data_IF_855233891224
#
_entry.id   IF_855233891224
#
_cell.length_a   1.000
_cell.length_b   1.000
_cell.length_c   1.000
_cell.angle_alpha   90.00
_cell.angle_beta   90.00
_cell.angle_gamma   90.00
#
_symmetry.space_group_name_H-M   'P 1'
#
loop_
_entity.id
_entity.type
_entity.pdbx_description
1 polymer ?
#
# COMPACT_ATOMS: atom_id res chain seq x y z
N UNK A 1 -12.65 24.15 18.58
CA UNK A 1 -11.45 23.16 19.28
C UNK A 1 -11.66 24.07 20.25
N UNK A 2 -10.88 23.41 21.49
CA UNK A 2 -10.47 23.65 22.66
C UNK A 2 -9.25 22.80 22.95
N UNK A 3 -8.48 23.24 23.79
CA UNK A 3 -7.71 22.93 24.65
C UNK A 3 -8.05 21.20 24.68
N UNK A 4 -8.14 19.99 25.13
CA UNK A 4 -8.96 19.01 25.34
C UNK A 4 -9.54 18.74 24.21
N UNK A 5 -9.81 18.85 23.01
CA UNK A 5 -10.62 18.20 21.77
C UNK A 5 -11.55 18.91 21.18
N UNK A 6 -12.66 17.54 20.00
CA UNK A 6 -13.82 18.35 19.53
C UNK A 6 -14.54 18.11 20.40
N UNK A 7 -15.65 18.70 20.95
CA UNK A 7 -16.91 18.81 21.42
C UNK A 7 -17.69 17.92 21.07
N UNK A 8 -18.33 16.89 21.47
CA UNK A 8 -19.70 16.39 21.16
C UNK A 8 -20.59 17.31 20.49
N UNK A 9 -21.41 17.09 19.71
CA UNK A 9 -22.83 17.92 18.99
C UNK A 9 -23.53 16.50 18.68
N UNK A 10 -24.98 16.69 18.56
CA UNK A 10 -25.89 16.20 18.07
C UNK A 10 -26.76 16.70 17.00
N UNK A 11 -27.17 15.58 16.08
CA UNK A 11 -27.60 16.45 14.52
C UNK A 11 -28.75 15.33 14.39
N UNK A 12 -29.97 16.03 14.56
CA UNK A 12 -30.82 14.72 14.08
C UNK A 12 -31.66 15.32 12.92
N UNK A 13 -31.48 14.30 12.07
CA UNK A 13 -32.61 14.12 10.65
C UNK A 13 -33.55 13.50 10.79
N UNK A 14 -34.73 14.06 9.98
CA UNK A 14 -35.83 13.66 9.59
C UNK A 14 -35.84 13.49 8.04
N UNK A 15 -36.34 12.06 7.90
CA UNK A 15 -36.52 11.38 7.09
C UNK A 15 -37.38 11.02 6.09
N UNK A 16 -38.19 11.94 5.12
CA UNK A 16 -39.22 11.47 4.34
C UNK A 16 -39.44 10.47 3.78
N UNK A 17 -38.15 11.23 2.45
CA UNK A 17 -37.83 10.32 1.52
C UNK A 17 -36.45 9.44 1.95
N UNK A 18 -36.44 7.97 1.63
CA UNK A 18 -35.53 7.18 1.89
C UNK A 18 -34.52 7.36 0.67
N UNK A 19 -35.18 7.51 -0.14
CA UNK A 19 -34.48 7.25 -1.51
C UNK A 19 -33.02 8.57 -1.44
N UNK A 20 -33.87 9.86 -1.27
CA UNK A 20 -32.32 11.16 -1.18
C UNK A 20 -32.02 10.73 0.24
N UNK A 21 -32.45 10.18 1.41
CA UNK A 21 -31.77 9.65 2.44
C UNK A 21 -30.53 8.71 2.25
N UNK A 22 -30.54 7.98 1.60
CA UNK A 22 -29.40 6.65 0.77
C UNK A 22 -29.18 7.93 0.69
N UNK A 23 -29.02 8.63 -1.08
CA UNK A 23 -27.95 9.53 -1.62
C UNK A 23 -27.28 10.73 -1.04
N UNK A 24 -27.74 10.73 0.37
CA UNK A 24 -26.81 11.48 1.35
C UNK A 24 -25.82 10.81 2.29
N UNK A 25 -26.60 9.53 2.44
CA UNK A 25 -25.47 8.83 3.52
C UNK A 25 -24.28 8.26 2.40
N UNK A 26 -24.62 7.95 1.28
CA UNK A 26 -23.03 7.53 0.31
C UNK A 26 -22.59 8.97 0.11
N UNK A 27 -22.87 10.73 -0.25
CA UNK A 27 -22.25 11.20 -0.36
C UNK A 27 -21.62 11.55 1.59
N UNK A 28 -21.99 11.24 2.37
CA UNK A 28 -21.51 11.17 3.47
C UNK A 28 -20.25 10.93 3.97
N UNK A 29 -20.28 9.24 3.36
CA UNK A 29 -19.08 8.15 3.32
C UNK A 29 -17.89 9.01 2.98
N UNK A 30 -18.55 9.63 1.45
CA UNK A 30 -17.27 10.23 0.66
C UNK A 30 -16.33 11.26 1.95
N UNK A 31 -17.15 11.87 2.09
CA UNK A 31 -16.54 13.41 3.44
C UNK A 31 -16.01 12.97 4.28
N UNK A 32 -16.78 11.90 5.27
CA UNK A 32 -16.23 11.34 6.74
C UNK A 32 -17.20 10.09 7.55
N UNK A 33 -16.20 8.93 7.23
CA UNK A 33 -16.40 7.66 7.61
C UNK A 33 -17.12 7.57 9.31
N UNK A 34 -16.86 8.54 9.81
CA UNK A 34 -16.89 8.63 11.15
C UNK A 34 -18.28 9.02 11.50
N UNK A 35 -18.79 9.62 10.06
CA UNK A 35 -20.40 10.24 10.28
C UNK A 35 -21.28 9.17 10.69
N UNK A 36 -21.69 8.33 11.31
CA UNK A 36 -22.66 7.00 11.09
C UNK A 36 -24.19 7.63 11.28
N UNK A 37 -24.94 7.35 10.95
CA UNK A 37 -26.21 7.51 10.90
C UNK A 37 -26.86 6.48 11.69
N UNK A 38 -27.39 6.44 12.85
CA UNK A 38 -28.23 5.76 13.41
C UNK A 38 -30.06 6.23 13.74
N UNK A 39 -30.61 5.00 13.45
CA UNK A 39 -32.49 4.86 13.85
C UNK A 39 -32.41 5.93 15.39
N UNK A 40 -33.30 6.82 15.30
CA UNK A 40 -33.55 7.80 16.56
C UNK A 40 -34.01 6.56 17.71
N UNK A 41 -34.55 5.86 17.19
CA UNK A 41 -35.11 4.28 18.51
C UNK A 41 -34.14 3.73 19.02
N UNK A 42 -32.42 3.22 18.47
CA UNK A 42 -31.60 2.82 18.97
C UNK A 42 -30.74 3.83 19.82
N UNK A 43 -30.93 5.17 20.12
CA UNK A 43 -30.20 6.14 20.42
C UNK A 43 -30.67 6.56 21.93
N UNK A 44 -29.98 6.47 22.97
CA UNK A 44 -30.45 6.59 24.30
C UNK A 44 -30.33 8.72 24.50
N UNK A 45 -31.42 9.13 23.72
CA UNK A 45 -30.86 10.87 23.80
C UNK A 45 -30.78 10.80 25.45
N UNK A 46 -31.07 10.65 26.23
CA UNK A 46 -30.23 11.35 27.55
C UNK A 46 -29.11 11.20 28.05
N UNK A 47 -28.42 9.97 27.28
CA UNK A 47 -26.79 10.00 28.29
C UNK A 47 -26.39 10.87 26.64
N UNK A 48 -26.80 11.03 25.49
CA UNK A 48 -26.31 11.66 24.90
C UNK A 48 -26.28 13.44 25.02
N UNK A 49 -27.16 13.60 25.43
CA UNK A 49 -27.43 15.36 25.25
C UNK A 49 -26.41 15.37 26.94
N UNK A 50 -26.31 14.46 27.94
CA UNK A 50 -26.10 14.67 29.18
C UNK A 50 -24.07 14.82 28.97
N UNK A 51 -23.72 14.16 27.80
CA UNK A 51 -22.27 13.92 27.06
C UNK A 51 -21.99 15.49 26.86
N UNK A 52 -22.69 15.96 25.86
CA UNK A 52 -22.83 16.88 25.65
C UNK A 52 -22.46 17.98 26.38
N UNK A 53 -23.41 18.24 27.44
CA UNK A 53 -22.95 19.16 28.80
C UNK A 53 -22.03 18.97 29.31
N UNK A 54 -21.47 17.24 29.66
CA UNK A 54 -20.30 17.41 30.32
C UNK A 54 -18.83 18.41 29.55
N UNK A 55 -19.12 18.09 27.95
CA UNK A 55 -18.15 18.52 27.22
C UNK A 55 -18.41 19.77 27.27
N UNK A 56 -19.00 20.69 27.35
CA UNK A 56 -19.34 22.02 27.22
C UNK A 56 -19.01 22.55 28.21
N UNK A 57 -19.15 22.30 29.84
CA UNK A 57 -18.28 22.13 31.09
C UNK A 57 -16.67 22.36 30.88
N UNK A 58 -16.14 21.18 30.40
CA UNK A 58 -15.21 21.41 30.59
C UNK A 58 -14.64 22.11 29.52
N UNK A 59 -14.84 22.97 28.09
CA UNK A 59 -14.80 24.47 27.15
C UNK A 59 -14.69 24.69 28.35
N UNK A 60 -15.56 25.45 28.89
CA UNK A 60 -15.39 26.44 29.81
C UNK A 60 -14.39 26.08 31.30
N UNK A 61 -14.26 25.36 31.19
CA UNK A 61 -12.97 25.57 32.33
C UNK A 61 -12.00 25.65 31.87
N UNK A 62 -11.63 25.41 30.38
CA UNK A 62 -10.24 25.21 29.90
C UNK A 62 -10.27 26.53 29.76
N UNK A 63 -11.70 27.89 29.55
CA UNK A 63 -11.10 28.85 28.38
C UNK A 63 -11.23 29.43 29.88
N UNK A 64 -11.53 29.34 31.02
CA UNK A 64 -11.68 29.65 32.71
C UNK A 64 -10.03 29.78 33.30
N UNK A 65 -8.47 29.38 32.60
CA UNK A 65 -7.55 29.74 33.04
C UNK A 65 -6.73 28.00 33.21
N UNK A 66 -7.29 27.02 33.07
CA UNK A 66 -6.08 26.00 32.77
C UNK A 66 -5.99 25.27 31.19
N UNK A 67 -4.60 25.75 30.92
CA UNK A 67 -4.12 25.74 28.89
C UNK A 67 -3.81 24.47 29.35
N UNK A 68 -4.43 23.58 28.52
CA UNK A 68 -3.45 22.40 28.05
C UNK A 68 -2.71 22.82 27.01
N UNK A 69 -1.20 22.27 27.18
CA UNK A 69 -0.02 23.13 26.29
C UNK A 69 -0.70 22.10 25.03
N UNK A 70 -0.44 22.23 24.02
CA UNK A 70 -1.02 21.63 22.65
C UNK A 70 0.61 21.08 22.17
N UNK A 71 1.14 19.90 22.15
CA UNK A 71 2.28 19.23 21.56
C UNK A 71 2.49 19.84 20.26
N UNK A 72 3.35 20.35 19.51
CA UNK A 72 3.63 20.09 18.36
C UNK A 72 4.65 19.07 17.93
N UNK A 73 3.81 18.47 17.20
CA UNK A 73 3.91 16.44 16.68
C UNK A 73 4.58 17.05 15.38
N UNK A 74 6.01 16.49 14.70
CA UNK A 74 6.22 16.01 13.29
C UNK A 74 5.66 14.76 12.75
N UNK A 75 5.06 14.80 11.74
CA UNK A 75 4.87 13.69 11.20
C UNK A 75 5.27 13.29 10.01
N UNK A 76 6.62 12.61 9.68
CA UNK A 76 7.18 12.82 8.38
C UNK A 76 7.05 11.45 7.24
N UNK A 77 6.23 11.34 6.50
CA UNK A 77 5.82 10.35 5.18
C UNK A 77 6.69 10.67 4.47
N UNK A 78 6.28 9.94 3.16
CA UNK A 78 7.60 9.89 2.19
C UNK A 78 7.35 10.52 0.78
N UNK A 79 5.98 10.68 0.87
CA UNK A 79 5.33 11.26 -0.37
C UNK A 79 4.47 12.45 -0.33
N UNK A 80 4.38 13.50 -1.12
CA UNK A 80 3.98 15.00 -0.91
C UNK A 80 2.21 14.27 -0.99
N UNK A 81 1.86 13.40 -1.50
CA UNK A 81 0.73 12.83 -2.19
C UNK A 81 -0.35 12.45 -0.76
N UNK A 82 0.31 11.57 0.04
CA UNK A 82 0.01 11.15 1.33
C UNK A 82 0.15 11.79 2.71
N UNK A 83 1.03 13.20 2.66
CA UNK A 83 1.44 14.15 3.61
C UNK A 83 -0.05 15.18 3.40
N UNK A 84 -0.18 15.40 1.78
CA UNK A 84 -1.96 16.25 1.89
C UNK A 84 -3.04 15.21 2.30
N UNK A 85 -3.21 14.10 1.76
CA UNK A 85 -4.13 12.82 2.15
C UNK A 85 -3.97 12.88 3.60
N UNK A 86 -3.40 12.67 4.30
CA UNK A 86 -3.37 12.78 6.07
C UNK A 86 -3.35 13.72 6.68
N UNK A 87 -3.19 14.48 6.14
CA UNK A 87 -3.41 16.93 6.65
C UNK A 87 -4.85 16.63 6.29
N UNK A 88 -5.71 16.43 5.50
CA UNK A 88 -6.99 16.77 5.26
C UNK A 88 -7.92 16.02 6.01
N UNK A 89 -7.71 14.56 6.59
CA UNK A 89 -8.24 14.03 7.36
C UNK A 89 -8.53 14.67 8.95
N UNK A 90 -7.41 15.96 9.02
CA UNK A 90 -7.91 16.47 10.33
C UNK A 90 -8.32 17.78 10.37
N UNK A 91 -8.83 17.99 8.86
CA UNK A 91 -9.13 19.52 8.75
C UNK A 91 -8.49 20.22 6.90
N UNK A 92 -8.49 21.55 6.82
CA UNK A 92 -8.20 22.41 6.22
C UNK A 92 -6.72 22.62 7.02
N UNK A 93 -5.54 22.07 6.06
CA UNK A 93 -3.67 22.44 6.52
C UNK A 93 -3.57 24.02 6.03
N UNK A 94 -2.35 24.54 6.81
CA UNK A 94 -1.82 25.65 6.33
C UNK A 94 -0.65 25.23 5.78
N UNK A 95 -0.22 25.63 4.48
CA UNK A 95 1.09 25.47 4.33
C UNK A 95 1.78 26.43 4.68
N UNK A 96 3.46 26.15 5.67
CA UNK A 96 4.26 26.74 5.94
C UNK A 96 5.66 26.35 5.17
N UNK A 97 6.65 27.23 4.85
CA UNK A 97 7.77 26.94 4.25
C UNK A 97 8.94 27.38 4.82
N UNK A 98 9.92 26.09 5.03
CA UNK A 98 11.12 26.02 5.72
C UNK A 98 11.99 26.20 4.60
N UNK A 99 12.59 27.14 4.50
CA UNK A 99 13.42 27.23 3.41
C UNK A 99 12.28 26.85 1.92
N UNK A 100 12.58 26.30 1.03
CA UNK A 100 12.33 25.44 0.02
C UNK A 100 11.46 24.15 0.39
N UNK A 101 11.29 23.60 1.86
CA UNK A 101 10.51 23.00 2.29
C UNK A 101 9.33 23.49 2.50
N UNK A 102 8.07 22.32 2.17
CA UNK A 102 6.65 22.75 2.57
C UNK A 102 5.97 21.68 3.57
N UNK A 103 5.50 22.33 4.49
CA UNK A 103 5.11 21.47 5.59
C UNK A 103 3.96 22.02 5.82
N UNK A 104 2.74 20.73 6.25
CA UNK A 104 1.22 21.51 6.26
C UNK A 104 1.43 21.30 7.84
N UNK A 105 0.37 22.28 8.01
CA UNK A 105 0.14 22.24 9.97
C UNK A 105 -1.20 22.25 9.90
N UNK A 106 -1.52 21.51 10.90
CA UNK A 106 -3.06 21.08 11.70
C UNK A 106 -3.04 21.41 13.14
N UNK A 107 -3.48 21.81 13.37
CA UNK A 107 -4.21 22.07 15.04
C UNK A 107 -5.57 21.01 14.87
N UNK A 108 -5.16 19.79 15.74
CA UNK A 108 -6.00 19.04 16.19
C UNK A 108 -6.36 18.31 17.43
N UNK A 109 -7.02 18.48 18.49
CA UNK A 109 -7.51 18.15 19.71
C UNK A 109 -6.47 18.93 20.48
N UNK A 110 -5.12 17.99 20.95
CA UNK A 110 -4.37 18.46 21.66
C UNK A 110 -2.92 18.56 20.99
N UNK A 111 -2.90 18.31 19.94
CA UNK A 111 -1.76 18.66 18.94
C UNK A 111 -1.74 19.54 17.84
N UNK A 112 -0.29 19.82 17.57
CA UNK A 112 -0.11 20.67 16.86
C UNK A 112 0.51 20.16 15.81
N UNK A 113 -0.08 19.54 14.46
CA UNK A 113 0.54 18.42 13.48
C UNK A 113 0.77 19.02 12.56
N UNK A 114 2.06 18.94 12.43
CA UNK A 114 3.43 19.04 11.31
C UNK A 114 3.55 17.78 10.47
N UNK A 115 2.92 18.06 9.00
CA UNK A 115 3.23 17.07 8.09
C UNK A 115 4.11 17.75 7.16
N UNK A 116 4.68 16.16 6.85
CA UNK A 116 5.95 16.49 5.78
C UNK A 116 6.56 15.55 5.45
N UNK A 117 6.78 15.35 3.48
CA UNK A 117 7.50 14.31 3.19
C UNK A 117 9.00 14.55 3.14
N UNK A 118 9.80 13.44 3.09
CA UNK A 118 11.26 13.50 2.68
C UNK A 118 11.33 13.26 1.28
N UNK A 119 10.58 13.16 0.63
CA UNK A 119 10.42 12.87 -0.83
C UNK A 119 11.16 11.45 -1.72
N UNK A 120 10.78 10.63 -0.81
CA UNK A 120 11.88 9.26 -0.55
C UNK A 120 12.89 9.25 0.10
N UNK A 121 13.66 8.17 -0.19
CA UNK A 121 15.12 8.06 0.68
C UNK A 121 16.20 9.67 0.62
N UNK A 122 16.77 9.95 1.65
CA UNK A 122 17.56 10.76 1.86
C UNK A 122 18.77 10.74 1.41
N UNK A 123 19.20 9.47 2.38
CA UNK A 123 20.50 8.61 2.04
C UNK A 123 20.43 7.60 1.43
N UNK A 124 21.71 7.19 0.58
CA UNK A 124 21.84 6.08 -0.50
C UNK A 124 23.67 5.92 0.07
N UNK A 125 23.70 5.05 -0.11
CA UNK A 125 25.36 4.07 -0.04
C UNK A 125 26.24 4.80 -0.75
N UNK A 126 27.20 5.00 -0.54
CA UNK A 126 28.50 5.95 -1.34
C UNK A 126 28.51 4.97 -2.54
N UNK A 127 29.33 5.65 -3.30
CA UNK A 127 29.91 4.78 -4.80
C UNK A 127 31.69 5.16 -4.79
N UNK A 128 31.73 5.93 -4.01
CA UNK A 128 33.44 6.28 -3.68
C UNK A 128 34.09 5.22 -3.02
N UNK A 129 33.14 5.17 -1.46
CA UNK A 129 34.21 4.84 -0.16
C UNK A 129 34.30 3.18 -0.21
N UNK A 130 35.19 2.81 0.33
CA UNK A 130 35.55 1.07 0.29
C UNK A 130 34.72 0.35 -0.73
N UNK A 131 34.53 -0.91 -0.60
CA UNK A 131 34.32 -1.91 -1.44
C UNK A 131 32.63 -1.21 -1.96
N UNK A 132 32.36 -0.39 -3.23
CA UNK A 132 31.26 -0.08 -3.49
C UNK A 132 30.50 0.49 -2.95
N UNK A 133 30.66 1.25 -2.10
CA UNK A 133 30.41 2.18 -0.59
C UNK A 133 30.04 1.53 0.80
N UNK A 134 30.89 0.21 0.80
CA UNK A 134 30.63 -0.58 2.27
C UNK A 134 32.66 -0.69 2.53
N UNK A 135 33.01 -0.35 3.27
CA UNK A 135 34.19 -0.62 4.02
C UNK A 135 34.08 -2.46 4.61
N UNK A 136 35.39 -3.15 4.35
CA UNK A 136 35.56 -4.58 4.46
C UNK A 136 36.40 -4.63 5.71
N UNK A 137 36.39 -4.68 6.62
CA UNK A 137 37.66 -5.22 8.13
C UNK A 137 37.53 -6.18 8.88
N UNK A 138 37.88 -7.26 8.27
CA UNK A 138 38.12 -8.58 8.98
C UNK A 138 36.63 -9.11 8.60
N UNK A 139 35.80 -9.38 9.54
CA UNK A 139 34.22 -9.72 9.79
C UNK A 139 33.43 -8.53 9.88
N UNK A 140 33.73 -7.48 9.63
CA UNK A 140 32.92 -6.61 9.48
C UNK A 140 32.71 -5.63 8.46
N UNK A 141 31.44 -5.58 8.13
CA UNK A 141 30.85 -4.69 7.00
C UNK A 141 30.08 -3.49 7.63
N UNK A 142 30.78 -2.28 6.84
CA UNK A 142 30.38 -0.96 7.28
C UNK A 142 29.79 -0.08 6.22
N UNK A 143 28.28 0.05 5.73
CA UNK A 143 28.09 0.35 5.41
C UNK A 143 28.27 2.40 4.76
N UNK A 144 28.56 3.24 4.60
CA UNK A 144 28.75 4.34 4.07
C UNK A 144 27.49 5.01 3.34
N UNK A 145 26.89 5.66 3.92
CA UNK A 145 25.70 6.25 3.04
C UNK A 145 26.22 8.01 3.73
N UNK A 146 25.85 8.64 2.13
CA UNK A 146 25.88 10.04 2.15
C UNK A 146 24.12 10.41 1.70
N UNK A 147 24.23 11.98 1.94
CA UNK A 147 23.08 12.61 1.44
C UNK A 147 22.90 12.61 -0.30
N UNK A 148 22.29 12.43 -0.67
CA UNK A 148 21.84 12.04 -2.24
C UNK A 148 21.87 14.07 -2.50
N UNK A 149 22.82 14.21 -3.27
CA UNK A 149 22.67 15.49 -4.46
C UNK A 149 21.89 16.22 -4.04
N UNK A 150 20.35 15.71 -5.03
CA UNK A 150 19.53 16.75 -5.04
C UNK A 150 18.42 16.48 -3.26
N UNK A 151 18.95 16.36 -2.10
CA UNK A 151 18.00 16.15 -1.13
C UNK A 151 18.85 16.76 0.18
N UNK A 152 19.27 17.83 -0.18
CA UNK A 152 20.58 18.60 0.96
C UNK A 152 19.58 19.54 1.02
N UNK A 153 19.00 20.27 0.78
CA UNK A 153 18.15 21.18 1.30
C UNK A 153 16.59 20.87 1.75
N UNK A 154 16.42 19.29 1.28
CA UNK A 154 14.98 18.53 2.29
C UNK A 154 15.60 18.31 3.57
N UNK A 155 17.11 17.76 4.18
CA UNK A 155 17.62 17.49 5.06
C UNK A 155 17.44 19.02 6.04
N UNK A 156 17.97 20.22 5.26
CA UNK A 156 18.12 21.42 5.98
C UNK A 156 16.82 21.66 6.66
N UNK A 157 15.62 21.57 5.77
CA UNK A 157 14.15 22.26 6.19
C UNK A 157 13.76 21.04 7.32
N UNK A 158 13.92 20.09 7.29
CA UNK A 158 13.66 18.63 8.60
C UNK A 158 14.71 19.30 9.74
N UNK A 159 15.91 19.84 9.68
CA UNK A 159 16.64 20.15 10.85
C UNK A 159 16.11 21.22 11.45
N UNK A 160 15.16 22.74 10.23
CA UNK A 160 14.99 23.53 11.08
C UNK A 160 13.47 23.21 11.67
N UNK A 161 13.18 22.68 11.19
CA UNK A 161 11.22 22.11 11.43
C UNK A 161 11.83 21.35 12.92
N UNK A 162 12.84 20.70 13.31
CA UNK A 162 12.86 19.33 14.06
C UNK A 162 13.36 20.75 15.52
N UNK A 163 13.47 21.80 15.59
CA UNK A 163 14.05 22.93 16.70
C UNK A 163 12.75 23.24 17.00
N UNK A 164 11.53 23.55 16.46
CA UNK A 164 10.19 23.30 16.53
C UNK A 164 9.46 22.48 17.11
N UNK A 165 9.57 21.08 17.43
CA UNK A 165 8.23 20.18 17.83
C UNK A 165 9.32 19.72 19.06
N UNK A 166 8.22 19.00 19.59
CA UNK A 166 8.53 17.91 20.83
C UNK A 166 9.30 16.79 20.62
N UNK A 167 7.93 16.16 19.37
CA UNK A 167 8.36 15.10 19.00
C UNK A 167 8.41 14.40 17.36
N UNK A 168 8.45 13.45 17.38
CA UNK A 168 8.52 12.93 15.25
C UNK A 168 7.81 11.73 15.61
N UNK A 169 6.80 11.51 14.53
CA UNK A 169 5.92 10.50 13.65
C UNK A 169 6.74 9.89 12.74
N UNK A 170 7.53 8.87 12.41
CA UNK A 170 7.92 8.24 11.01
C UNK A 170 6.60 7.44 10.70
N UNK A 171 6.16 7.95 9.39
CA UNK A 171 5.11 7.55 9.02
C UNK A 171 5.12 6.83 7.06
N UNK A 172 6.43 6.46 7.47
CA UNK A 172 7.11 5.46 5.97
C UNK A 172 5.93 4.66 5.75
N UNK A 173 6.60 3.84 4.63
CA UNK A 173 5.85 2.76 4.04
C UNK A 173 5.88 1.70 5.28
N UNK A 174 4.72 0.80 4.96
CA UNK A 174 4.83 -0.68 5.94
C UNK A 174 6.16 -1.66 5.42
N UNK A 175 6.85 -1.24 4.48
CA UNK A 175 7.80 -2.51 3.87
C UNK A 175 9.17 -2.13 4.42
N UNK A 176 10.21 -2.96 4.07
CA UNK A 176 11.87 -2.72 4.79
C UNK A 176 12.28 -2.03 4.42
N UNK A 177 11.67 -1.17 3.02
CA UNK A 177 12.10 0.32 2.36
C UNK A 177 11.85 1.30 3.72
N UNK A 178 10.55 1.21 3.71
CA UNK A 178 9.89 2.56 4.65
C UNK A 178 10.64 2.46 5.94
N UNK A 179 10.86 1.24 6.52
CA UNK A 179 11.83 0.99 7.80
C UNK A 179 12.95 1.89 7.56
N UNK A 180 14.10 1.37 6.64
CA UNK A 180 15.11 1.97 6.19
C UNK A 180 15.25 3.53 6.34
N UNK A 181 14.36 4.04 5.51
CA UNK A 181 13.79 5.51 5.18
C UNK A 181 13.85 6.04 6.89
N UNK A 182 12.67 5.75 7.65
CA UNK A 182 11.99 5.68 8.85
C UNK A 182 13.73 6.04 10.08
N UNK A 183 14.61 5.37 9.78
CA UNK A 183 15.90 4.90 10.08
C UNK A 183 16.97 6.13 10.35
N UNK A 184 16.94 5.94 8.77
CA UNK A 184 17.84 7.39 8.02
C UNK A 184 17.22 8.62 8.76
N UNK A 185 15.44 8.65 8.61
CA UNK A 185 14.99 10.15 9.53
C UNK A 185 15.37 10.25 10.75
N UNK A 186 15.25 8.99 11.52
CA UNK A 186 15.48 9.15 12.97
C UNK A 186 16.87 9.47 13.36
N UNK A 187 17.61 8.72 12.76
CA UNK A 187 19.63 9.22 12.60
C UNK A 187 19.53 10.57 12.49
N UNK A 188 18.95 11.43 11.41
CA UNK A 188 19.15 12.45 11.09
C UNK A 188 18.49 13.23 12.04
N UNK A 189 17.52 13.36 12.73
CA UNK A 189 16.59 14.24 13.63
C UNK A 189 17.19 14.25 15.18
N UNK A 190 17.44 12.61 15.64
CA UNK A 190 18.15 12.64 16.61
C UNK A 190 18.95 13.64 17.90
N UNK A 191 20.03 14.65 17.08
CA UNK A 191 20.36 15.62 17.91
C UNK A 191 19.69 16.37 18.41
N UNK A 192 18.44 16.76 17.60
CA UNK A 192 17.60 17.86 17.72
C UNK A 192 15.98 17.75 18.44
N UNK A 193 15.65 16.12 18.38
CA UNK A 193 14.08 15.50 18.75
C UNK A 193 15.14 14.51 20.00
N UNK A 194 14.19 14.23 21.11
CA UNK A 194 14.57 13.04 21.69
C UNK A 194 13.47 12.13 21.35
N UNK A 195 12.06 12.19 21.17
CA UNK A 195 10.88 11.34 21.08
C UNK A 195 10.80 11.45 19.94
N UNK A 196 11.26 10.07 19.12
CA UNK A 196 11.43 9.20 17.48
C UNK A 196 10.62 8.04 18.07
N UNK A 197 9.56 8.05 17.08
CA UNK A 197 9.00 6.87 17.28
C UNK A 197 8.14 6.57 15.80
N UNK A 198 7.70 5.15 15.57
CA UNK A 198 7.61 4.80 13.97
C UNK A 198 5.97 4.52 14.37
N UNK A 199 5.28 5.05 13.04
CA UNK A 199 3.39 4.85 12.91
C UNK A 199 3.14 3.78 11.42
N UNK A 200 2.49 2.80 12.14
CA UNK A 200 2.18 1.98 10.59
C UNK A 200 0.87 1.78 10.54
N UNK A 201 0.51 1.93 9.24
CA UNK A 201 -0.81 1.62 9.17
C UNK A 201 -0.44 0.96 7.42
N UNK A 202 -1.65 0.11 7.48
CA UNK A 202 -1.75 -0.82 6.16
C UNK A 202 -2.92 -0.02 5.02
N UNK A 203 -3.66 1.16 5.49
CA UNK A 203 -4.37 1.66 4.61
C UNK A 203 -4.24 3.68 5.27
N UNK A 204 -4.49 4.06 4.02
CA UNK A 204 -4.63 5.81 4.38
C UNK A 204 -6.12 6.14 4.98
N UNK A 205 -6.27 5.84 6.03
CA UNK A 205 -7.68 6.37 6.31
C UNK A 205 -7.47 6.87 7.89
N UNK A 206 -8.63 7.83 8.15
CA UNK A 206 -8.76 8.76 9.07
C UNK A 206 -8.39 7.84 10.48
N UNK A 207 -9.11 6.99 10.51
CA UNK A 207 -9.29 5.97 11.81
C UNK A 207 -8.09 5.38 11.76
N UNK A 208 -7.34 4.46 10.75
CA UNK A 208 -6.04 3.91 11.08
C UNK A 208 -4.96 4.89 11.40
N UNK A 209 -4.65 5.99 10.69
CA UNK A 209 -4.15 6.99 11.12
C UNK A 209 -4.16 7.43 12.53
N UNK A 210 -4.91 7.64 12.91
CA UNK A 210 -5.73 7.95 14.26
C UNK A 210 -4.96 6.64 15.69
N UNK A 211 -5.44 5.81 15.32
CA UNK A 211 -4.80 4.40 15.74
C UNK A 211 -3.54 4.58 16.12
N UNK A 212 -2.63 4.62 14.93
CA UNK A 212 -0.97 4.57 14.55
C UNK A 212 -0.26 5.51 15.47
N UNK A 213 -1.10 7.12 15.09
CA UNK A 213 -0.70 8.14 16.54
C UNK A 213 -1.35 7.49 17.95
N UNK A 214 -1.86 6.90 18.22
CA UNK A 214 -2.04 6.70 20.03
C UNK A 214 -1.23 5.49 20.38
N UNK A 215 -0.83 4.55 19.21
CA UNK A 215 -0.21 3.65 19.77
C UNK A 215 1.06 3.18 18.89
N UNK A 216 2.21 4.31 18.82
CA UNK A 216 3.10 4.28 18.36
C UNK A 216 4.27 3.39 18.48
N UNK A 217 4.85 2.92 17.95
CA UNK A 217 6.62 1.86 18.13
C UNK A 217 7.96 2.14 18.07
N UNK A 218 8.34 1.49 18.64
CA UNK A 218 9.86 2.04 17.70
C UNK A 218 10.28 0.80 16.38
N UNK A 219 11.38 2.01 15.59
CA UNK A 219 11.74 1.13 14.38
C UNK A 219 12.46 -0.01 14.55
N UNK A 220 12.04 -1.16 13.84
CA UNK A 220 12.65 -2.38 13.86
C UNK A 220 13.68 -2.70 13.24
N UNK A 221 14.94 -2.74 14.15
CA UNK A 221 16.23 -2.88 13.34
C UNK A 221 16.71 -3.55 12.73
N UNK A 222 15.67 -5.29 12.79
CA UNK A 222 15.52 -6.57 11.33
C UNK A 222 15.46 -6.26 10.37
N UNK A 223 14.13 -5.21 10.21
CA UNK A 223 13.99 -4.93 9.16
C UNK A 223 15.13 -4.15 8.30
N UNK A 224 15.53 -2.54 9.10
CA UNK A 224 16.81 -1.88 8.46
C UNK A 224 17.80 -2.71 7.75
N UNK A 225 18.43 -3.58 8.84
CA UNK A 225 19.55 -4.84 8.27
C UNK A 225 18.78 -5.81 7.34
N UNK A 226 17.77 -6.24 6.92
CA UNK A 226 17.45 -6.81 5.92
C UNK A 226 17.50 -5.79 5.16
N UNK A 227 17.02 -4.90 4.33
CA UNK A 227 16.76 -3.56 3.03
C UNK A 227 18.00 -3.20 3.44
N UNK A 228 19.43 -2.92 4.34
CA UNK A 228 20.63 -3.13 4.19
C UNK A 228 21.64 -4.46 3.37
N UNK A 229 21.12 -5.39 3.73
CA UNK A 229 22.12 -6.53 2.91
C UNK A 229 21.62 -7.02 2.16
N UNK A 230 20.31 -6.71 1.97
CA UNK A 230 19.02 -6.22 0.37
C UNK A 230 20.47 -5.38 -0.85
N UNK A 231 20.49 -3.91 -0.11
CA UNK A 231 21.21 -3.17 -0.77
C UNK A 231 22.34 -3.17 -1.16
N UNK A 232 23.28 -3.96 -0.07
CA UNK A 232 24.31 -4.50 -0.37
C UNK A 232 24.76 -5.47 -1.51
N UNK A 233 24.18 -6.28 -1.34
CA UNK A 233 24.13 -7.14 -2.71
C UNK A 233 23.76 -6.68 -4.41
N UNK A 234 22.63 -6.09 -4.08
CA UNK A 234 22.15 -5.56 -5.62
C UNK A 234 23.24 -4.81 -6.04
N UNK A 235 24.09 -4.00 -5.07
CA UNK A 235 24.80 -3.37 -5.34
C UNK A 235 26.29 -3.76 -5.66
N UNK A 236 26.68 -4.54 -4.88
CA UNK A 236 27.92 -5.54 -5.02
C UNK A 236 28.02 -6.25 -6.35
N UNK A 237 27.04 -7.39 -6.39
CA UNK A 237 26.21 -7.51 -8.17
C UNK A 237 25.98 -7.16 -9.21
N UNK A 238 25.67 -5.82 -8.96
CA UNK A 238 25.35 -5.13 -9.77
C UNK A 238 26.41 -4.53 -10.67
N UNK A 239 27.32 -3.50 -10.07
CA UNK A 239 28.63 -3.14 -10.17
C UNK A 239 29.62 -4.41 -10.80
N UNK A 240 29.67 -5.02 -10.08
CA UNK A 240 30.83 -6.57 -10.74
C UNK A 240 30.29 -6.84 -11.87
N UNK A 241 28.87 -7.58 -12.31
CA UNK A 241 28.51 -8.03 -13.17
C UNK A 241 28.19 -6.79 -14.24
N UNK A 242 28.00 -5.97 -14.20
CA UNK A 242 27.63 -4.63 -15.33
C UNK A 242 29.21 -3.46 -15.65
N UNK A 243 30.21 -4.33 -14.68
CA UNK A 243 31.51 -3.94 -15.04
C UNK A 243 31.84 -4.92 -16.61
N UNK A 244 31.58 -6.47 -16.25
CA UNK A 244 31.98 -7.37 -16.86
C UNK A 244 30.73 -7.15 -18.53
N UNK A 245 29.54 -7.07 -17.86
CA UNK A 245 29.39 -6.54 -19.29
C UNK A 245 29.36 -5.65 -19.86
N UNK A 246 30.31 -4.13 -19.66
CA UNK A 246 30.65 -3.12 -20.43
C UNK A 246 31.75 -3.35 -21.05
N UNK A 247 32.65 -3.98 -19.88
CA UNK A 247 34.29 -4.45 -20.44
C UNK A 247 33.94 -5.58 -22.06
N UNK A 248 32.74 -6.34 -21.94
CA UNK A 248 32.64 -7.53 -23.00
C UNK A 248 32.18 -6.78 -24.36
N UNK A 249 31.09 -6.02 -23.89
CA UNK A 249 30.32 -5.34 -25.30
C UNK A 249 30.61 -4.48 -25.50
N UNK A 250 31.46 -3.43 -24.64
CA UNK A 250 31.78 -2.20 -25.43
C UNK A 250 30.89 -0.96 -24.84
N UNK A 251 29.78 -1.36 -24.27
CA UNK A 251 28.51 -0.44 -24.05
C UNK A 251 28.11 -0.02 -22.74
N UNK A 252 28.50 1.41 -22.15
CA UNK A 252 28.66 2.01 -20.86
C UNK A 252 27.56 1.74 -20.08
N UNK A 253 25.94 1.75 -21.04
CA UNK A 253 24.73 1.55 -20.88
C UNK A 253 24.30 0.46 -20.31
N UNK A 254 25.02 -0.87 -20.86
CA UNK A 254 24.58 -2.25 -19.89
C UNK A 254 24.86 -2.05 -18.61
N UNK A 255 23.77 -3.16 -18.05
CA UNK A 255 23.67 -2.74 -16.34
C UNK A 255 22.95 -4.59 -16.74
N UNK A 256 23.60 -5.27 -15.27
CA UNK A 256 22.87 -6.83 -14.34
C UNK A 256 22.72 -6.61 -13.21
N UNK A 257 21.70 -6.97 -12.86
CA UNK A 257 21.27 -7.01 -11.34
C UNK A 257 21.36 -8.44 -10.85
N UNK A 258 21.39 -8.96 -9.79
CA UNK A 258 20.94 -10.17 -9.15
C UNK A 258 20.04 -10.94 -9.77
N UNK A 259 18.83 -10.24 -9.59
CA UNK A 259 17.28 -10.26 -10.29
C UNK A 259 17.53 -10.45 -11.77
N UNK A 260 17.75 -9.18 -12.40
CA UNK A 260 17.29 -8.97 -13.57
C UNK A 260 18.11 -9.57 -14.33
N UNK A 261 19.62 -10.77 -14.25
CA UNK A 261 20.08 -11.66 -15.42
C UNK A 261 19.17 -12.86 -15.24
N UNK A 262 19.02 -13.64 -14.19
CA UNK A 262 18.40 -14.55 -14.22
C UNK A 262 16.96 -14.67 -14.41
N UNK A 263 15.87 -13.91 -14.58
CA UNK A 263 14.80 -13.43 -15.68
C UNK A 263 14.94 -13.08 -16.79
N UNK A 264 15.99 -12.55 -17.12
CA UNK A 264 16.29 -12.80 -18.80
C UNK A 264 16.64 -13.81 -19.20
N UNK A 265 17.34 -14.84 -18.70
CA UNK A 265 17.76 -16.14 -18.85
C UNK A 265 16.46 -17.00 -19.38
N UNK A 266 15.23 -17.00 -18.02
CA UNK A 266 14.22 -16.98 -18.34
C UNK A 266 13.28 -16.78 -19.89
N UNK A 267 13.47 -16.02 -19.85
CA UNK A 267 13.03 -15.13 -21.40
C UNK A 267 13.25 -15.70 -22.41
N UNK A 268 14.85 -15.79 -22.27
CA UNK A 268 15.98 -16.63 -23.72
C UNK A 268 15.45 -17.70 -23.51
N UNK A 269 15.42 -18.76 -22.52
CA UNK A 269 14.87 -19.91 -22.22
C UNK A 269 13.87 -20.38 -22.76
N UNK A 270 12.62 -19.41 -22.78
CA UNK A 270 10.80 -19.81 -23.01
C UNK A 270 11.07 -19.43 -25.06
N UNK A 271 11.90 -18.48 -25.03
CA UNK A 271 11.90 -18.51 -26.83
C UNK A 271 12.78 -19.62 -27.05
N UNK A 272 13.84 -20.16 -26.73
CA UNK A 272 14.05 -21.40 -27.08
C UNK A 272 13.39 -22.58 -26.88
N UNK A 273 12.76 -22.43 -25.92
CA UNK A 273 11.61 -24.00 -26.06
C UNK A 273 10.44 -23.73 -26.56
N UNK A 274 10.13 -22.17 -26.97
CA UNK A 274 8.74 -21.66 -28.09
C UNK A 274 9.43 -22.26 -29.43
N UNK A 275 10.66 -21.98 -29.70
CA UNK A 275 10.94 -22.20 -31.47
C UNK A 275 11.72 -23.57 -31.39
N UNK A 276 11.35 -24.73 -30.48
CA UNK A 276 10.80 -25.84 -30.92
C UNK A 276 10.32 -26.18 -31.23
N UNK A 277 9.32 -26.40 -32.74
CA UNK A 277 8.62 -27.00 -33.53
C UNK A 277 8.32 -28.60 -33.04
N UNK A 278 6.49 -27.80 -32.03
CA UNK A 278 5.85 -29.67 -31.82
C UNK A 278 5.25 -29.64 -32.96
N UNK A 279 5.26 -30.82 -33.44
CA UNK A 279 4.09 -31.64 -34.25
C UNK A 279 2.91 -31.51 -33.69
N UNK A 280 1.82 -30.93 -33.46
CA UNK A 280 0.28 -30.89 -32.80
C UNK A 280 -0.53 -31.57 -33.90
N UNK A 281 -1.65 -32.53 -33.68
CA UNK A 281 -2.72 -32.44 -34.20
C UNK A 281 -3.57 -32.53 -33.81
N UNK A 282 -4.52 -30.82 -34.20
CA UNK A 282 -5.74 -30.75 -33.24
C UNK A 282 -7.27 -30.79 -34.28
N UNK A 283 -8.47 -31.58 -33.44
CA UNK A 283 -9.30 -31.71 -34.19
C UNK A 283 -10.33 -31.20 -33.26
N UNK A 284 -11.06 -30.34 -33.88
CA UNK A 284 -12.46 -29.45 -33.56
C UNK A 284 -13.40 -30.30 -34.16
N UNK A 285 -14.56 -30.43 -33.16
CA UNK A 285 -16.33 -31.41 -33.62
C UNK A 285 -16.41 -30.61 -33.12
N UNK A 286 -18.17 -30.72 -33.24
CA UNK A 286 -19.41 -30.59 -32.83
C UNK A 286 -20.01 -31.24 -32.66
N UNK A 287 -20.59 -31.51 -31.48
CA UNK A 287 -21.84 -32.26 -30.93
C UNK A 287 -22.80 -31.17 -30.40
N UNK A 288 -22.82 -31.26 -28.99
CA UNK A 288 -24.04 -30.24 -28.81
C UNK A 288 -23.36 -29.22 -28.20
N UNK A 289 -22.64 -29.04 -28.22
CA UNK A 289 -20.76 -27.60 -27.82
C UNK A 289 -19.82 -28.52 -28.86
N UNK A 290 -18.81 -26.90 -29.07
CA UNK A 290 -17.87 -27.16 -29.68
C UNK A 290 -16.90 -28.09 -28.90
N UNK A 291 -15.80 -29.26 -29.36
CA UNK A 291 -15.02 -29.49 -28.89
C UNK A 291 -13.60 -29.23 -29.32
N UNK A 292 -12.50 -28.73 -28.28
CA UNK A 292 -11.14 -28.98 -29.29
C UNK A 292 -10.26 -29.96 -28.41
N UNK A 293 -9.49 -31.31 -28.86
CA UNK A 293 -8.81 -32.34 -28.76
C UNK A 293 -7.81 -31.91 -29.01
N UNK A 294 -6.41 -32.41 -28.45
CA UNK A 294 -5.03 -31.85 -29.05
C UNK A 294 -4.12 -32.91 -28.61
N UNK A 295 -3.33 -33.59 -29.27
CA UNK A 295 -2.63 -34.54 -29.57
C UNK A 295 -1.38 -34.14 -29.80
N UNK A 296 -0.42 -33.83 -28.91
CA UNK A 296 1.30 -33.73 -29.36
C UNK A 296 1.82 -34.12 -29.49
N UNK A 297 3.25 -34.46 -30.64
CA UNK A 297 3.98 -35.70 -30.65
C UNK A 297 4.91 -34.99 -30.71
N UNK A 298 6.36 -36.08 -30.79
CA UNK A 298 7.78 -35.70 -30.96
C UNK A 298 8.16 -35.08 -32.21
N UNK A 299 7.21 -36.32 -32.84
CA UNK A 299 7.99 -36.48 -34.58
C UNK A 299 7.00 -35.83 -35.63
N UNK A 300 7.24 -35.00 -36.80
CA UNK A 300 6.30 -34.56 -37.68
C UNK A 300 6.07 -36.39 -38.43
N UNK A 301 6.67 -36.98 -38.89
CA UNK A 301 6.37 -38.40 -39.23
C UNK A 301 4.99 -38.98 -38.61
N UNK A 302 5.30 -38.93 -36.92
CA UNK A 302 4.13 -39.68 -36.18
C UNK A 302 2.85 -38.55 -36.00
N UNK A 303 2.43 -37.56 -35.97
CA UNK A 303 1.56 -36.73 -36.13
C UNK A 303 1.03 -37.26 -37.73
N UNK A 304 1.90 -36.40 -38.44
CA UNK A 304 1.02 -37.25 -39.78
C UNK A 304 0.86 -38.54 -39.96
N UNK A 305 1.30 -39.71 -39.70
CA UNK A 305 0.77 -41.03 -39.36
C UNK A 305 -0.47 -41.05 -38.89
N UNK A 306 -0.50 -40.75 -37.49
CA UNK A 306 -1.52 -40.21 -36.50
C UNK A 306 -2.85 -39.44 -36.97
N UNK A 307 -3.09 -38.70 -38.06
CA UNK A 307 -3.49 -37.64 -38.35
C UNK A 307 -4.30 -39.06 -39.62
N UNK A 308 -3.04 -39.54 -40.34
CA UNK A 308 -4.19 -40.51 -41.71
C UNK A 308 -4.83 -41.52 -41.27
N UNK A 309 -4.27 -41.94 -40.06
CA UNK A 309 -5.37 -43.21 -39.23
C UNK A 309 -6.84 -42.88 -38.78
N UNK A 310 -6.60 -41.60 -38.47
CA UNK A 310 -7.69 -41.15 -37.64
C UNK A 310 -9.02 -40.79 -38.47
N UNK A 311 -9.44 -42.07 -38.91
CA UNK A 311 -11.09 -41.99 -39.52
C UNK A 311 -12.48 -41.34 -38.78
N UNK A 312 -12.47 -42.14 -37.59
CA UNK A 312 -13.57 -41.71 -36.77
C UNK A 312 -13.30 -41.28 -35.61
N UNK A 313 -13.71 -40.47 -34.48
CA UNK A 313 -13.67 -40.30 -33.27
C UNK A 313 -14.74 -40.91 -32.20
N UNK A 314 -14.73 -41.65 -31.83
CA UNK A 314 -15.96 -42.27 -30.80
C UNK A 314 -15.17 -41.34 -29.13
N UNK A 315 -16.72 -40.93 -29.22
CA UNK A 315 -16.21 -39.98 -27.78
C UNK A 315 -17.56 -40.60 -27.21
N UNK A 316 -17.32 -40.90 -26.05
CA UNK A 316 -18.08 -41.44 -24.49
C UNK A 316 -18.34 -40.30 -23.71
N UNK A 317 -19.36 -40.00 -22.70
CA UNK A 317 -19.80 -39.24 -21.59
C UNK A 317 -19.32 -40.47 -20.61
N UNK A 318 -18.30 -40.20 -19.66
CA UNK A 318 -18.09 -41.03 -18.65
C UNK A 318 -18.81 -40.72 -17.26
N UNK A 319 -18.53 -39.31 -17.06
CA UNK A 319 -19.63 -38.89 -15.76
C UNK A 319 -19.39 -37.01 -16.00
N UNK A 320 -20.80 -36.84 -15.30
CA UNK A 320 -21.00 -35.30 -15.07
C UNK A 320 -20.97 -35.19 -13.90
N UNK A 321 -20.59 -33.99 -12.75
CA UNK A 321 -20.57 -33.74 -11.60
C UNK A 321 -20.97 -32.26 -11.23
N UNK A 322 -21.76 -32.06 -10.86
CA UNK A 322 -22.08 -30.62 -10.52
C UNK A 322 -20.75 -29.95 -8.82
N UNK A 323 -20.30 -28.84 -9.44
CA UNK A 323 -19.06 -28.51 -8.26
C UNK A 323 -19.90 -27.15 -7.98
N UNK A 324 -19.53 -26.81 -6.79
CA UNK A 324 -19.37 -25.08 -6.02
C UNK A 324 -18.22 -24.94 -6.72
N UNK A 325 -18.04 -24.13 -7.08
CA UNK A 325 -16.73 -23.19 -7.81
C UNK A 325 -16.74 -21.92 -6.69
N UNK A 326 -15.84 -21.73 -5.82
CA UNK A 326 -15.31 -21.05 -5.24
C UNK A 326 -15.23 -19.87 -5.82
N UNK A 327 -14.83 -18.67 -5.40
CA UNK A 327 -14.25 -17.62 -5.58
C UNK A 327 -12.86 -17.50 -5.84
N UNK A 328 -12.27 -16.97 -6.44
CA UNK A 328 -10.20 -16.33 -6.37
C UNK A 328 -9.97 -16.27 -5.06
N UNK A 329 -8.86 -15.76 -4.58
CA UNK A 329 -8.19 -15.11 -3.26
C UNK A 329 -8.67 -13.20 -3.58
N UNK A 330 -8.30 -12.61 -2.64
CA UNK A 330 -8.00 -11.21 -2.96
C UNK A 330 -6.70 -11.25 -3.32
N UNK A 331 -6.25 -9.99 -3.99
CA UNK A 331 -5.31 -9.89 -4.74
C UNK A 331 -4.18 -9.28 -4.36
N UNK A 332 -2.71 -10.22 -3.93
CA UNK A 332 -1.55 -9.92 -4.00
C UNK A 332 -1.04 -9.22 -5.15
N UNK A 333 -0.02 -8.62 -4.77
CA UNK A 333 1.39 -7.95 -6.02
C UNK A 333 1.27 -8.73 -7.22
N UNK A 334 1.30 -9.85 -6.83
CA UNK A 334 1.80 -10.26 -8.29
C UNK A 334 0.28 -10.72 -9.46
N UNK A 335 -0.54 -11.17 -8.30
CA UNK A 335 -1.42 -11.44 -9.15
C UNK A 335 -2.43 -9.70 -9.44
N UNK A 336 -2.26 -9.13 -9.10
CA UNK A 336 -2.98 -7.67 -9.29
C UNK A 336 -1.65 -7.35 -10.68
N UNK A 337 -0.38 -7.26 -10.90
CA UNK A 337 0.23 -7.60 -11.85
C UNK A 337 0.06 -7.83 -13.66
N UNK A 338 -0.16 -9.70 -12.67
CA UNK A 338 -0.92 -10.21 -13.58
C UNK A 338 -1.87 -9.88 -14.48
N UNK A 339 -3.26 -9.83 -13.75
CA UNK A 339 -4.32 -9.45 -13.80
C UNK A 339 -4.53 -8.18 -14.43
N UNK A 340 -3.74 -7.27 -14.42
CA UNK A 340 -3.98 -6.37 -15.09
C UNK A 340 -3.67 -5.94 -15.98
N UNK A 341 -2.10 -6.88 -16.64
CA UNK A 341 -1.22 -7.59 -17.76
C UNK A 341 -2.40 -7.87 -18.95
N UNK A 342 -2.78 -8.88 -18.13
CA UNK A 342 -3.92 -9.71 -19.28
C UNK A 342 -5.34 -8.63 -19.54
N UNK A 343 -6.18 -8.78 -18.37
CA UNK A 343 -7.02 -7.87 -18.73
C UNK A 343 -7.30 -5.92 -19.69
N UNK A 344 -6.14 -5.54 -18.83
CA UNK A 344 -5.76 -3.92 -19.19
C UNK A 344 -4.72 -3.90 -20.28
N UNK A 345 -3.99 -4.72 -20.41
CA UNK A 345 -2.89 -4.69 -20.99
C UNK A 345 -1.89 -3.62 -20.58
N UNK A 346 -1.66 -2.86 -19.14
CA UNK A 346 -0.87 -2.35 -18.48
C UNK A 346 0.58 -3.22 -18.47
N UNK A 347 1.82 -2.56 -18.38
CA UNK A 347 3.23 -3.08 -18.35
C UNK A 347 3.27 -3.05 -16.44
N UNK A 348 3.77 -3.79 -15.94
CA UNK A 348 4.03 -3.53 -14.59
C UNK A 348 4.84 -2.22 -13.72
N UNK A 349 5.21 -1.74 -14.39
CA UNK A 349 5.65 -0.17 -14.24
C UNK A 349 4.46 0.68 -13.81
N UNK A 350 3.81 0.62 -14.93
CA UNK A 350 2.21 1.05 -15.78
C UNK A 350 1.40 0.87 -14.00
N UNK A 351 1.17 -0.30 -13.71
CA UNK A 351 -0.02 -0.81 -12.79
C UNK A 351 0.76 -0.95 -11.42
N UNK A 352 2.36 -0.80 -10.93
CA UNK A 352 2.92 -0.36 -9.67
C UNK A 352 2.35 0.98 -9.37
N UNK A 353 2.65 2.21 -10.43
CA UNK A 353 2.67 3.34 -10.27
C UNK A 353 0.97 3.83 -10.29
N UNK A 354 0.05 3.60 -10.25
CA UNK A 354 -1.30 3.65 -10.21
C UNK A 354 -2.09 2.71 -8.91
N UNK A 355 -1.06 1.79 -9.05
CA UNK A 355 -1.52 1.28 -6.99
C UNK A 355 -0.78 1.92 -6.04
N UNK A 356 0.61 2.59 -6.21
CA UNK A 356 0.59 3.43 -5.77
C UNK A 356 -0.10 5.25 -5.30
N UNK A 357 -0.32 5.35 -6.16
CA UNK A 357 -1.29 6.56 -6.14
C UNK A 357 -2.66 6.37 -5.71
N UNK A 358 -3.21 5.38 -5.59
CA UNK A 358 -4.48 4.90 -5.23
C UNK A 358 -4.14 4.56 -3.95
N UNK A 359 -3.23 3.47 -3.16
CA UNK A 359 -2.80 3.60 -2.26
C UNK A 359 -2.45 5.01 -1.12
N UNK A 360 -1.62 5.90 -2.04
CA UNK A 360 -1.45 7.64 -1.09
C UNK A 360 -2.54 8.57 -0.60
N UNK A 361 -3.65 8.26 -1.94
CA UNK A 361 -4.98 8.79 -2.01
C UNK A 361 -6.04 7.80 -1.06
N UNK A 362 -5.49 6.95 -0.66
CA UNK A 362 -6.63 6.27 0.66
C UNK A 362 -7.67 4.98 -0.10
N UNK A 363 -7.45 4.67 -1.20
CA UNK A 363 -8.39 4.06 -2.05
C UNK A 363 -8.20 2.35 -1.78
N UNK A 364 -7.04 2.02 -1.72
CA UNK A 364 -6.72 0.91 -1.74
C UNK A 364 -5.86 0.59 -0.25
N UNK A 365 -5.55 -0.58 0.63
CA UNK A 365 -4.79 -1.20 1.20
C UNK A 365 -3.57 -1.14 0.39
N UNK A 366 -2.41 -1.14 1.42
CA UNK A 366 -1.13 -1.43 0.90
C UNK A 366 -0.58 -2.15 -0.20
N UNK A 367 -0.22 -1.72 -1.37
CA UNK A 367 0.07 -2.63 -2.53
C UNK A 367 0.78 -3.24 -2.73
N UNK A 368 2.46 -3.45 -1.94
CA UNK A 368 3.30 -4.23 -2.18
C UNK A 368 2.64 -5.74 -0.80
N UNK A 369 2.38 -6.31 -0.95
CA UNK A 369 1.70 -7.81 -0.35
C UNK A 369 1.42 -8.90 -0.75
N UNK A 370 1.88 -9.99 -0.46
CA UNK A 370 2.30 -11.40 -1.01
C UNK A 370 1.23 -12.15 -0.08
N UNK A 371 0.17 -11.17 0.76
CA UNK A 371 -0.67 -12.50 1.81
C UNK A 371 -1.93 -12.23 1.18
N UNK A 372 -2.83 -13.15 1.14
CA UNK A 372 -4.41 -12.99 0.56
C UNK A 372 -5.43 -12.54 2.06
N UNK A 373 -4.63 -12.70 3.35
CA UNK A 373 -5.53 -12.36 4.65
C UNK A 373 -6.69 -11.77 4.53
N UNK A 374 -7.86 -11.13 4.65
CA UNK A 374 -8.70 -10.35 4.56
C UNK A 374 -8.81 -10.16 6.17
N UNK A 375 -8.71 -8.92 6.65
CA UNK A 375 -9.16 -7.89 8.19
C UNK A 375 -10.37 -8.10 8.08
N UNK A 376 -11.30 -7.95 9.57
CA UNK A 376 -12.33 -7.90 9.74
C UNK A 376 -13.25 -6.49 9.57
N UNK A 377 -11.76 -5.68 9.21
CA UNK A 377 -13.00 -4.30 8.56
C UNK A 377 -12.81 -4.43 7.24
N UNK A 378 -11.65 -5.03 6.38
CA UNK A 378 -11.84 -5.44 5.26
C UNK A 378 -13.43 -5.98 4.71
N UNK A 379 -13.35 -7.74 5.57
CA UNK A 379 -14.90 -8.36 5.66
C UNK A 379 -16.21 -7.65 5.83
N UNK A 380 -15.86 -6.04 7.12
CA UNK A 380 -17.12 -5.14 7.10
C UNK A 380 -17.65 -4.28 5.97
N UNK A 381 -16.90 -3.75 5.22
CA UNK A 381 -16.58 -3.13 4.10
C UNK A 381 -17.08 -3.81 2.83
N UNK A 382 -16.29 -4.95 2.74
CA UNK A 382 -17.25 -5.77 1.86
C UNK A 382 -18.80 -6.17 1.98
N UNK A 383 -19.27 -6.38 3.59
CA UNK A 383 -20.57 -7.02 3.76
C UNK A 383 -21.37 -5.42 3.43
N UNK A 384 -20.87 -4.35 3.93
CA UNK A 384 -21.83 -3.15 3.60
C UNK A 384 -21.98 -2.75 1.99
N UNK A 385 -21.13 -3.38 1.26
CA UNK A 385 -21.33 -3.10 -0.47
C UNK A 385 -22.13 -4.22 -0.87
N UNK A 386 -21.69 -5.22 -0.19
CA UNK A 386 -22.61 -7.10 -1.14
C UNK A 386 -24.27 -6.26 -0.35
N UNK A 387 -24.28 -6.61 0.71
CA UNK A 387 -25.49 -6.08 1.08
C UNK A 387 -26.31 -4.84 0.44
N UNK A 388 -25.86 -4.02 0.06
CA UNK A 388 -26.50 -2.77 -0.40
C UNK A 388 -26.86 -3.04 -2.02
N UNK A 389 -25.83 -3.38 -2.29
CA UNK A 389 -25.89 -4.02 -3.89
C UNK A 389 -26.59 -5.10 -4.71
N UNK A 390 -26.18 -5.57 -3.56
CA UNK A 390 -26.45 -7.28 -4.19
C UNK A 390 -27.71 -8.17 -3.31
N UNK A 391 -27.70 -7.93 -1.91
CA UNK A 391 -28.34 -8.23 -0.72
C UNK A 391 -27.83 -9.61 -0.01
N UNK A 392 -28.15 -9.43 0.88
CA UNK A 392 -27.69 -10.01 2.35
C UNK A 392 -26.88 -11.48 1.80
N UNK A 393 -27.80 -12.23 0.83
CA UNK A 393 -27.54 -13.77 0.54
C UNK A 393 -26.25 -14.24 0.12
N UNK A 394 -26.10 -12.88 -0.43
CA UNK A 394 -24.53 -13.07 -1.15
C UNK A 394 -23.39 -12.63 -0.63
N UNK A 395 -23.37 -12.29 0.42
CA UNK A 395 -22.04 -12.04 1.22
C UNK A 395 -21.85 -13.10 2.35
N UNK A 396 -20.94 -13.59 1.97
CA UNK A 396 -20.11 -14.96 2.81
C UNK A 396 -18.74 -14.50 2.92
N UNK A 397 -18.33 -14.09 4.77
CA UNK A 397 -16.96 -13.37 4.51
C UNK A 397 -15.65 -14.99 4.70
N UNK A 398 -14.79 -14.47 4.33
CA UNK A 398 -14.05 -15.28 3.70
C UNK A 398 -12.71 -14.58 4.49
N UNK A 399 -12.07 -15.08 5.58
CA UNK A 399 -10.33 -14.47 5.82
C UNK A 399 -8.97 -15.11 4.87
N UNK A 400 -9.45 -15.71 4.13
CA UNK A 400 -8.07 -16.14 3.35
C UNK A 400 -6.96 -16.64 3.29
N UNK A 401 -6.38 -16.26 4.26
CA UNK A 401 -5.12 -16.59 4.98
C UNK A 401 -4.93 -15.99 6.39
N UNK A 402 -4.01 -16.54 7.16
CA UNK A 402 -3.83 -16.18 8.79
C UNK A 402 -2.13 -15.96 8.41
N UNK A 403 -2.01 -15.54 9.37
CA UNK A 403 -0.76 -14.77 9.93
C UNK A 403 -0.26 -13.51 8.87
N UNK A 404 0.94 -12.70 9.56
CA UNK A 404 1.38 -11.54 8.50
C UNK A 404 0.86 -9.98 9.37
N UNK A 405 1.75 -9.46 8.64
CA UNK A 405 1.29 -7.51 9.10
C UNK A 405 0.29 -6.97 8.35
N UNK A 406 0.65 -7.81 7.04
CA UNK A 406 0.12 -7.26 5.81
C UNK A 406 -1.31 -7.84 5.35
N UNK A 407 -2.21 -7.42 4.97
CA UNK A 407 -3.45 -8.01 4.06
C UNK A 407 -3.12 -7.69 2.57
N UNK A 408 -4.11 -8.31 2.24
CA UNK A 408 -4.28 -8.52 0.30
C UNK A 408 -4.82 -6.72 -0.14
N UNK A 409 -4.66 -6.95 -1.28
CA UNK A 409 -4.93 -5.67 -1.85
C UNK A 409 -6.81 -5.40 -2.07
N UNK A 410 -7.38 -4.56 -1.33
CA UNK A 410 -8.37 -4.56 -1.39
C UNK A 410 -9.03 -3.05 -1.68
N UNK A 411 -10.40 -2.58 -1.87
CA UNK A 411 -10.69 -0.90 -1.36
C UNK A 411 -10.92 -0.99 -0.19
N UNK A 412 -10.51 0.34 0.51
CA UNK A 412 -10.83 1.21 1.84
C UNK A 412 -11.82 1.43 2.28
N UNK A 413 -12.76 1.64 1.03
CA UNK A 413 -14.59 2.21 1.19
C UNK A 413 -15.34 1.43 0.57
N UNK A 414 -16.49 1.18 1.23
CA UNK A 414 -17.51 0.59 0.29
C UNK A 414 -17.83 1.33 -0.99
N UNK A 415 -17.60 1.53 -1.89
CA UNK A 415 -17.90 2.42 -3.31
C UNK A 415 -17.53 1.90 -4.49
N UNK A 416 -18.20 2.14 -5.30
CA UNK A 416 -18.12 1.34 -6.62
C UNK A 416 -17.23 2.41 -7.58
N UNK A 417 -16.87 1.81 -8.87
CA UNK A 417 -15.94 2.53 -9.53
C UNK A 417 -16.71 4.18 -10.34
N UNK A 418 -18.15 3.31 -10.25
CA UNK A 418 -18.75 4.84 -11.02
C UNK A 418 -18.85 6.07 -9.71
N UNK A 419 -18.35 5.43 -8.16
CA UNK A 419 -18.74 6.61 -7.07
C UNK A 419 -17.25 7.17 -7.33
N UNK A 420 -16.24 6.30 -7.38
CA UNK A 420 -15.02 7.11 -7.41
C UNK A 420 -14.50 8.70 -8.39
#
# INVERSE_FOLDING_TARGET
>A
MYAGGITKGLSYVLVEDRRAFNNLLKKVRWFNEDIKFIRAEDVDLRSVLWEIDADREKVKKVLGGKRELIKPVLVVVESPNKARTIANFFGKPVARRFGEFEVLEIATGNYYVMITSSLGHILDLSKEEGFHGVFVEGEKFVPIYRVIEDKERALEGLRLIAQEIDSALIATDPDTEGEKIGWDLSALLKPFVRDIKRIEFHEITRKAVRRAMEEPTDLREDLVKAQVIRRIADRWVGFEVSRILQSTFGRAWLSGGRVQIPVLGWVIDREKAYRKKKPVVQITFKGDRWFRIEFEFERKREAEEFFKKLKKLDVELISEEERELLPPPPFTTDMLLKEASERLRFGAGRTMKLAQDLFERGFITYHRTDSTRVSDAGMGIAGEFINEELGKDFFKPRKWGEGGAHECIRPTKALSSEEL
#
